data_IF_378253687175
#
_entry.id   IF_378253687175
#
_cell.length_a   1.000
_cell.length_b   1.000
_cell.length_c   1.000
_cell.angle_alpha   90.00
_cell.angle_beta   90.00
_cell.angle_gamma   90.00
#
_symmetry.space_group_name_H-M   'P 1'
#
loop_
_entity.id
_entity.type
_entity.pdbx_description
1 polymer ?
#
# COMPACT_ATOMS: atom_id res chain seq x y z
N UNK A 1 31.07 -17.09 77.51
CA UNK A 1 31.42 -16.45 75.98
C UNK A 1 29.96 -16.79 75.35
N UNK A 2 28.99 -16.00 75.50
CA UNK A 2 27.81 -16.07 74.89
C UNK A 2 27.74 -16.03 72.66
N UNK A 3 27.95 -17.11 72.64
CA UNK A 3 27.50 -17.41 70.94
C UNK A 3 26.23 -17.47 70.71
N UNK A 4 26.11 -16.22 69.93
CA UNK A 4 24.55 -15.22 69.44
C UNK A 4 25.09 -15.96 67.86
N UNK A 5 24.12 -17.32 67.82
CA UNK A 5 24.06 -17.38 66.15
C UNK A 5 22.75 -16.74 66.13
N UNK A 6 23.04 -15.71 65.06
CA UNK A 6 21.73 -14.83 64.18
C UNK A 6 20.88 -16.23 63.43
N UNK A 7 20.05 -16.15 63.71
CA UNK A 7 18.44 -16.90 62.98
C UNK A 7 18.39 -16.40 61.63
N UNK A 8 18.23 -16.95 61.02
CA UNK A 8 18.75 -16.61 59.30
C UNK A 8 16.63 -16.82 58.99
N UNK A 9 16.24 -15.35 58.56
CA UNK A 9 14.88 -15.45 58.47
C UNK A 9 14.42 -16.28 57.34
N UNK A 10 13.39 -17.36 57.15
CA UNK A 10 13.42 -18.09 56.08
C UNK A 10 12.42 -17.38 54.77
N UNK A 11 12.75 -17.00 54.33
CA UNK A 11 12.58 -16.36 52.70
C UNK A 11 11.58 -17.64 52.57
N UNK A 12 10.57 -17.45 52.70
CA UNK A 12 9.08 -18.10 52.11
C UNK A 12 8.01 -17.65 51.90
N UNK A 13 8.64 -16.25 51.13
CA UNK A 13 7.55 -15.43 50.10
C UNK A 13 6.68 -15.98 49.56
N UNK A 14 6.09 -15.61 48.80
CA UNK A 14 5.04 -16.22 47.35
C UNK A 14 6.29 -16.11 46.59
N UNK A 15 6.55 -16.97 45.99
CA UNK A 15 7.26 -17.10 44.88
C UNK A 15 6.54 -16.28 43.99
N UNK A 16 7.69 -14.64 43.58
CA UNK A 16 7.22 -13.98 42.34
C UNK A 16 7.61 -14.14 41.33
N UNK A 17 7.15 -15.35 40.65
CA UNK A 17 7.12 -15.65 39.49
C UNK A 17 7.54 -14.49 38.45
N UNK A 18 8.49 -13.99 37.94
CA UNK A 18 8.47 -13.39 37.06
C UNK A 18 7.68 -13.36 35.62
N UNK A 19 7.20 -12.49 35.42
CA UNK A 19 6.30 -11.85 34.16
C UNK A 19 7.64 -12.63 32.93
N UNK A 20 8.72 -12.32 32.79
CA UNK A 20 9.59 -13.19 31.80
C UNK A 20 9.75 -14.46 31.76
N UNK A 21 9.31 -14.94 32.70
CA UNK A 21 9.19 -16.87 32.87
C UNK A 21 8.04 -17.47 32.53
N UNK A 22 6.36 -16.34 33.42
CA UNK A 22 5.44 -16.79 32.60
C UNK A 22 5.43 -16.86 31.16
N UNK A 23 5.51 -15.52 30.38
CA UNK A 23 5.71 -15.86 28.83
C UNK A 23 6.32 -16.83 28.25
N UNK A 24 7.83 -16.86 28.99
CA UNK A 24 8.73 -17.87 28.49
C UNK A 24 8.16 -19.56 28.28
N UNK A 25 7.31 -19.56 29.41
CA UNK A 25 6.68 -21.36 29.60
C UNK A 25 5.17 -21.18 28.96
N UNK A 26 4.06 -20.03 28.40
CA UNK A 26 3.50 -19.96 27.61
C UNK A 26 3.89 -20.34 26.13
N UNK A 27 4.76 -19.34 25.93
CA UNK A 27 5.76 -19.29 24.64
C UNK A 27 6.26 -20.75 24.49
N UNK A 28 6.86 -21.52 25.41
CA UNK A 28 7.45 -22.97 24.67
C UNK A 28 6.24 -24.29 24.38
N UNK A 29 4.89 -23.60 25.06
CA UNK A 29 3.54 -24.45 24.41
C UNK A 29 3.48 -23.84 23.02
N UNK A 30 3.41 -23.12 22.15
CA UNK A 30 3.45 -22.72 20.70
C UNK A 30 4.75 -23.28 20.13
N UNK A 31 5.47 -23.37 20.94
CA UNK A 31 6.65 -23.82 19.94
C UNK A 31 7.05 -25.01 19.84
N UNK A 32 6.65 -25.87 19.67
CA UNK A 32 5.95 -27.70 19.57
C UNK A 32 6.52 -27.88 18.49
N UNK A 33 7.86 -27.91 18.13
CA UNK A 33 8.89 -28.70 16.95
C UNK A 33 8.72 -28.47 15.83
N UNK A 34 8.04 -27.55 15.02
CA UNK A 34 7.74 -27.17 13.68
C UNK A 34 8.95 -25.91 12.73
N UNK A 35 8.59 -26.62 11.99
CA UNK A 35 9.96 -25.46 10.67
C UNK A 35 9.60 -24.17 11.10
N UNK A 36 10.58 -23.37 10.34
CA UNK A 36 10.89 -21.89 10.46
C UNK A 36 9.61 -21.15 10.27
N UNK A 37 8.81 -22.00 9.12
CA UNK A 37 7.68 -21.19 8.37
C UNK A 37 6.53 -20.86 9.80
N UNK A 38 5.93 -22.10 10.10
CA UNK A 38 5.27 -22.70 11.91
C UNK A 38 5.91 -21.53 12.54
N UNK A 39 6.78 -21.13 13.04
CA UNK A 39 7.73 -20.14 14.16
C UNK A 39 6.40 -19.07 13.95
N UNK A 40 6.46 -18.17 12.50
CA UNK A 40 5.90 -16.94 12.64
C UNK A 40 4.67 -17.14 12.55
N UNK A 41 3.41 -18.57 12.16
CA UNK A 41 1.95 -18.66 12.58
C UNK A 41 1.93 -18.63 14.16
N UNK A 42 3.22 -19.28 14.97
CA UNK A 42 2.78 -19.83 16.23
C UNK A 42 3.47 -18.64 16.76
N UNK A 43 3.99 -17.32 16.52
CA UNK A 43 4.37 -15.93 17.14
C UNK A 43 3.17 -15.03 16.74
N UNK A 44 2.09 -15.37 16.10
CA UNK A 44 0.85 -14.29 15.86
C UNK A 44 -0.27 -15.33 16.44
N UNK A 45 -0.38 -16.90 16.56
CA UNK A 45 -0.84 -17.20 17.63
C UNK A 45 -1.29 -16.83 19.11
N UNK A 46 0.18 -17.14 19.22
CA UNK A 46 0.37 -16.26 20.51
C UNK A 46 0.14 -15.12 21.14
N UNK A 47 0.66 -14.10 19.80
CA UNK A 47 0.12 -12.62 20.29
C UNK A 47 -1.49 -12.58 20.20
N UNK A 48 -1.92 -13.42 19.64
CA UNK A 48 -3.90 -13.13 19.72
C UNK A 48 -3.99 -13.37 20.35
N UNK A 49 -3.51 -14.69 21.29
CA UNK A 49 -3.77 -15.19 22.77
C UNK A 49 -3.96 -13.81 23.59
N UNK A 50 -2.33 -13.47 23.32
CA UNK A 50 -2.52 -12.14 24.60
C UNK A 50 -3.45 -11.00 24.16
N UNK A 51 -3.57 -10.89 22.94
CA UNK A 51 -4.26 -9.65 23.03
C UNK A 51 -5.70 -10.36 23.27
N UNK A 52 -6.48 -11.33 22.96
CA UNK A 52 -7.45 -11.37 23.81
C UNK A 52 -7.82 -12.23 25.01
N UNK A 53 -6.64 -12.07 25.86
CA UNK A 53 -6.59 -12.56 26.99
C UNK A 53 -7.07 -13.92 27.23
N UNK A 54 -6.82 -15.01 26.26
CA UNK A 54 -7.02 -16.16 26.46
C UNK A 54 -5.92 -17.09 26.39
N UNK A 55 -6.30 -18.06 28.00
CA UNK A 55 -4.69 -18.91 28.00
C UNK A 55 -4.85 -20.10 26.90
N UNK A 56 -3.50 -20.13 26.53
CA UNK A 56 -2.77 -21.24 25.91
C UNK A 56 -2.73 -22.43 26.59
N UNK A 57 -3.99 -23.15 25.95
CA UNK A 57 -4.50 -24.76 26.48
C UNK A 57 -4.18 -25.50 25.31
N UNK A 58 -3.86 -26.58 25.47
CA UNK A 58 -3.88 -27.93 24.10
C UNK A 58 -5.14 -27.94 23.38
N UNK A 59 -5.70 -27.62 23.68
CA UNK A 59 -6.89 -27.52 22.92
C UNK A 59 -7.79 -26.15 22.31
N UNK A 60 -6.54 -25.22 22.56
CA UNK A 60 -7.35 -24.22 22.27
C UNK A 60 -6.01 -23.47 21.29
N UNK A 61 -5.18 -24.31 21.16
CA UNK A 61 -3.71 -23.72 20.28
C UNK A 61 -4.28 -24.16 19.02
N UNK A 62 -4.56 -25.24 18.43
CA UNK A 62 -5.23 -25.40 16.83
C UNK A 62 -5.83 -24.60 16.60
N UNK A 63 -7.01 -23.53 17.36
CA UNK A 63 -8.08 -22.74 16.91
C UNK A 63 -7.20 -21.81 16.54
N UNK A 64 -6.46 -20.97 17.95
CA UNK A 64 -5.51 -20.16 17.95
C UNK A 64 -4.59 -19.92 16.43
N UNK A 65 -4.13 -21.13 16.00
CA UNK A 65 -3.16 -21.17 14.78
C UNK A 65 -3.92 -21.05 13.72
N UNK A 66 -5.58 -21.64 13.58
CA UNK A 66 -5.85 -21.44 12.28
C UNK A 66 -6.45 -19.90 12.19
N UNK A 67 -6.68 -19.29 13.64
CA UNK A 67 -6.91 -17.73 13.05
C UNK A 67 -5.74 -16.99 12.90
N UNK A 68 -4.40 -17.68 13.39
CA UNK A 68 -3.37 -16.39 13.00
C UNK A 68 -3.25 -16.71 11.63
N UNK A 69 -3.43 -17.50 10.60
CA UNK A 69 -3.11 -18.38 9.25
C UNK A 69 -3.75 -17.22 8.85
N UNK A 70 -5.46 -17.31 8.82
CA UNK A 70 -6.50 -16.78 8.50
C UNK A 70 -6.00 -14.82 8.61
N UNK A 71 -5.36 -14.47 9.87
CA UNK A 71 -5.00 -13.28 9.75
C UNK A 71 -4.14 -12.96 8.99
N UNK A 72 -2.73 -13.40 8.90
CA UNK A 72 -1.53 -13.28 8.08
C UNK A 72 -1.82 -13.78 6.62
N UNK A 73 -2.73 -14.52 6.43
CA UNK A 73 -3.48 -14.95 4.88
C UNK A 73 -4.08 -13.22 4.40
N UNK A 74 -4.74 -12.65 5.05
CA UNK A 74 -5.52 -11.77 5.12
C UNK A 74 -4.55 -10.20 4.85
N UNK A 75 -3.54 -10.62 5.86
CA UNK A 75 -2.67 -9.19 5.63
C UNK A 75 -1.62 -8.97 4.45
N UNK A 76 -1.23 -10.18 3.91
CA UNK A 76 -0.21 -9.99 2.89
C UNK A 76 -1.19 -10.06 1.54
N UNK A 77 -2.89 -10.46 1.60
CA UNK A 77 -3.29 -10.74 0.08
C UNK A 77 -3.45 -9.15 0.53
N UNK A 78 -4.09 -8.21 1.23
CA UNK A 78 -3.95 -6.96 1.62
C UNK A 78 -2.53 -6.36 1.05
N UNK A 79 -1.69 -6.17 1.44
CA UNK A 79 -0.36 -5.82 1.25
C UNK A 79 0.30 -6.15 -0.10
N UNK A 80 -0.05 -7.01 -0.71
CA UNK A 80 0.38 -7.70 -1.77
C UNK A 80 -0.55 -6.61 -3.01
N UNK A 81 -2.18 -6.46 -2.65
CA UNK A 81 -2.72 -5.90 -3.82
C UNK A 81 -2.25 -4.51 -3.50
N UNK A 82 -2.30 -3.44 -2.53
CA UNK A 82 -1.76 -2.11 -2.61
C UNK A 82 -0.70 -1.76 -2.98
N UNK A 83 0.57 -3.04 -3.03
CA UNK A 83 1.70 -3.41 -3.43
C UNK A 83 1.78 -2.98 -4.81
N UNK A 84 1.00 -4.18 -5.89
CA UNK A 84 0.70 -4.01 -6.97
C UNK A 84 -0.06 -2.79 -7.52
N UNK A 85 -1.08 -2.29 -7.17
CA UNK A 85 -1.69 -0.66 -7.03
C UNK A 85 -0.49 0.25 -7.15
N UNK A 86 0.45 -0.02 -5.78
CA UNK A 86 1.39 1.46 -6.01
C UNK A 86 2.27 1.72 -7.01
N UNK A 87 3.33 -0.42 -7.59
CA UNK A 87 3.69 -0.17 -8.42
C UNK A 87 2.97 0.03 -10.11
N UNK A 88 1.78 -0.10 -10.03
CA UNK A 88 1.15 0.28 -11.29
C UNK A 88 1.18 2.07 -11.62
N UNK A 89 0.95 2.52 -10.27
CA UNK A 89 0.80 4.39 -10.60
C UNK A 89 2.43 4.34 -10.31
N UNK A 90 3.45 4.18 -10.17
CA UNK A 90 4.71 4.60 -10.42
C UNK A 90 4.90 4.39 -11.92
N UNK A 91 4.53 3.04 -12.64
CA UNK A 91 4.92 2.73 -13.94
C UNK A 91 4.15 3.56 -15.14
N UNK A 92 2.50 4.39 -14.22
CA UNK A 92 1.79 4.83 -15.30
C UNK A 92 2.86 6.21 -14.95
N UNK A 93 3.08 6.96 -14.46
CA UNK A 93 4.06 7.82 -13.67
C UNK A 93 5.22 8.20 -14.68
N UNK A 94 5.89 7.31 -14.45
CA UNK A 94 7.26 7.33 -14.80
C UNK A 94 7.00 7.14 -16.74
N UNK A 95 5.34 6.13 -17.05
CA UNK A 95 5.18 6.62 -19.08
C UNK A 95 4.98 7.74 -18.99
N UNK A 96 4.16 8.56 -18.12
CA UNK A 96 3.79 9.37 -18.52
C UNK A 96 4.78 11.24 -18.44
N UNK A 97 6.02 10.25 -17.66
CA UNK A 97 6.76 11.03 -17.69
C UNK A 97 8.12 10.89 -18.75
N UNK A 98 7.81 10.05 -19.66
CA UNK A 98 8.64 9.59 -20.95
C UNK A 98 7.51 10.62 -21.84
N UNK A 99 6.69 10.63 -21.74
CA UNK A 99 5.62 11.65 -23.24
C UNK A 99 6.11 13.04 -22.85
N UNK A 100 7.04 13.36 -23.94
CA UNK A 100 6.78 14.86 -23.94
C UNK A 100 5.92 15.66 -23.56
N UNK A 101 5.93 16.40 -23.00
CA UNK A 101 4.41 17.57 -22.26
C UNK A 101 3.35 17.74 -23.56
N UNK A 102 1.89 16.98 -23.71
CA UNK A 102 1.10 17.57 -24.75
C UNK A 102 1.39 19.05 -24.86
N UNK A 103 1.19 19.35 -26.15
CA UNK A 103 0.80 21.01 -26.55
C UNK A 103 -0.31 21.28 -25.56
N UNK A 104 0.31 22.23 -24.34
CA UNK A 104 -0.31 22.64 -23.58
C UNK A 104 -2.00 23.23 -24.40
N UNK A 105 -3.16 23.35 -23.71
CA UNK A 105 -4.53 24.05 -23.71
C UNK A 105 -4.31 24.90 -24.68
N UNK A 106 -3.44 26.27 -24.03
CA UNK A 106 -2.80 27.26 -24.71
C UNK A 106 -2.43 27.53 -26.02
N UNK A 107 -1.37 26.29 -26.24
CA UNK A 107 -0.76 26.34 -27.32
C UNK A 107 -1.84 25.56 -28.64
N UNK A 108 -2.78 24.93 -28.53
CA UNK A 108 -3.57 24.85 -29.25
C UNK A 108 -4.72 26.10 -29.58
N UNK A 109 -5.05 26.63 -28.38
CA UNK A 109 -6.01 27.83 -28.71
C UNK A 109 -5.44 28.74 -29.44
N UNK A 110 -4.05 28.78 -29.70
CA UNK A 110 -3.11 29.85 -30.01
C UNK A 110 -3.04 29.81 -31.30
N UNK A 111 -2.81 28.27 -31.92
CA UNK A 111 -3.05 27.31 -33.23
C UNK A 111 -4.08 27.68 -34.21
N UNK A 112 -5.18 28.06 -32.91
CA UNK A 112 -6.37 28.13 -33.91
C UNK A 112 -6.75 29.43 -34.05
N UNK A 113 -6.76 30.15 -33.38
CA UNK A 113 -6.73 31.96 -33.59
C UNK A 113 -5.98 32.09 -34.44
N UNK A 114 -4.70 31.76 -34.50
CA UNK A 114 -4.08 32.11 -35.66
C UNK A 114 -4.13 31.29 -37.30
N UNK A 115 -4.86 30.05 -37.15
CA UNK A 115 -5.36 30.02 -38.36
C UNK A 115 -6.76 30.62 -38.64
N UNK A 116 -7.62 30.45 -37.92
CA UNK A 116 -8.98 32.07 -37.76
C UNK A 116 -8.15 33.38 -38.24
N UNK A 117 -7.30 33.67 -37.80
CA UNK A 117 -6.43 35.12 -37.93
C UNK A 117 -6.23 35.35 -39.69
N UNK A 118 -5.46 33.70 -39.92
CA UNK A 118 -5.08 34.11 -41.98
C UNK A 118 -6.40 33.48 -42.76
N UNK A 119 -7.34 32.63 -42.30
CA UNK A 119 -8.33 32.71 -42.96
C UNK A 119 -9.24 34.42 -43.02
N UNK A 120 -9.33 35.22 -42.36
CA UNK A 120 -10.25 35.94 -41.99
C UNK A 120 -9.33 36.89 -42.92
N UNK A 121 -8.04 37.26 -42.72
CA UNK A 121 -7.28 38.00 -44.01
C UNK A 121 -7.22 37.37 -45.31
N UNK A 122 -7.16 36.16 -45.62
CA UNK A 122 -7.59 35.50 -47.20
C UNK A 122 -8.75 36.04 -47.22
N UNK A 123 -9.84 35.60 -46.96
CA UNK A 123 -11.34 35.80 -46.90
C UNK A 123 -11.74 37.63 -47.47
N UNK A 124 -11.11 38.31 -46.66
CA UNK A 124 -10.63 39.70 -46.46
C UNK A 124 -10.26 40.40 -48.08
N UNK A 125 -8.91 39.93 -48.08
CA UNK A 125 -8.43 39.99 -49.37
C UNK A 125 -9.08 39.96 -50.51
N UNK A 126 -9.86 38.28 -50.38
CA UNK A 126 -10.42 38.18 -51.80
C UNK A 126 -12.00 38.34 -51.95
N UNK A 127 -12.16 39.34 -50.39
CA UNK A 127 -13.71 40.09 -50.83
C UNK A 127 -13.05 41.67 -51.58
N UNK A 128 -12.26 42.22 -51.24
CA UNK A 128 -11.67 43.12 -51.63
C UNK A 128 -11.16 43.09 -54.12
N UNK A 129 -11.17 41.63 -53.92
CA UNK A 129 -11.10 41.36 -55.39
C UNK A 129 -11.56 40.77 -55.82
N UNK A 130 -12.99 41.41 -56.20
CA UNK A 130 -13.99 40.36 -56.69
C UNK A 130 -14.41 39.67 -58.13
N UNK A 131 -12.88 40.22 -58.80
CA UNK A 131 -13.48 39.75 -60.06
C UNK A 131 -12.22 38.48 -60.11
N UNK A 132 -11.65 38.03 -59.06
CA UNK A 132 -10.88 36.85 -58.74
C UNK A 132 -11.63 35.75 -58.19
N UNK A 133 -12.77 36.04 -57.36
CA UNK A 133 -14.47 35.48 -56.71
C UNK A 133 -15.41 35.11 -58.22
N UNK A 134 -15.47 36.18 -58.88
CA UNK A 134 -16.08 35.56 -60.40
C UNK A 134 -15.39 34.86 -61.42
N UNK A 135 -13.75 34.71 -61.54
CA UNK A 135 -13.27 33.72 -61.82
C UNK A 135 -12.90 32.30 -61.52
N UNK A 136 -13.00 32.13 -60.10
CA UNK A 136 -13.25 31.03 -59.29
C UNK A 136 -14.62 30.01 -59.20
N UNK A 137 -15.56 31.56 -59.09
CA UNK A 137 -16.78 31.04 -59.19
C UNK A 137 -17.13 30.62 -60.56
N UNK A 138 -16.64 30.73 -61.98
CA UNK A 138 -17.06 30.24 -63.25
C UNK A 138 -16.14 29.19 -63.72
N UNK A 139 -15.29 28.70 -63.06
CA UNK A 139 -14.28 27.69 -62.79
C UNK A 139 -14.67 26.16 -61.91
N UNK A 140 -15.88 26.58 -61.07
CA UNK A 140 -16.27 25.04 -60.43
C UNK A 140 -17.63 25.08 -60.64
N UNK A 141 -18.32 25.81 -61.80
CA UNK A 141 -19.60 25.88 -62.16
C UNK A 141 -19.88 25.09 -63.36
N UNK A 142 -18.66 24.90 -64.40
CA UNK A 142 -18.71 24.32 -65.35
C UNK A 142 -17.99 22.24 -64.88
#
# INVERSE_FOLDING_TARGET
>A
MATTTAMRPDDTGPTVIPLSALLSRELAGFRAGRGPEDRLVDLVAFALAAERDVRATPDSLPALRQDALRELSEHAFRYLHNSVEQIRREAVAEQMAMFRRPLGFGAVLLANLLALLLFAVAAGWLALHPATLAALAGAFAG
#
